data_IF_474990514200
#
_entry.id   IF_474990514200
#
_cell.length_a   1.000
_cell.length_b   1.000
_cell.length_c   1.000
_cell.angle_alpha   90.00
_cell.angle_beta   90.00
_cell.angle_gamma   90.00
#
_symmetry.space_group_name_H-M   'P 1'
#
loop_
_entity.id
_entity.type
_entity.pdbx_description
1 polymer ?
#
# COMPACT_ATOMS: atom_id res chain seq x y z
N UNK A 1 7.68 33.99 -14.12
CA UNK A 1 8.92 33.36 -13.38
C UNK A 1 9.17 34.10 -12.33
N UNK A 2 8.96 33.10 -11.40
CA UNK A 2 8.87 33.24 -9.63
C UNK A 2 9.98 32.09 -9.53
N UNK A 3 11.06 32.60 -8.93
CA UNK A 3 12.31 31.74 -8.54
C UNK A 3 11.43 31.30 -6.69
N UNK A 4 11.43 30.04 -6.80
CA UNK A 4 11.16 29.43 -5.23
C UNK A 4 12.27 29.13 -4.58
N UNK A 5 11.93 30.69 -3.69
CA UNK A 5 13.41 31.09 -2.77
C UNK A 5 13.08 29.76 -1.53
N UNK A 6 14.08 28.50 -1.74
CA UNK A 6 14.06 27.25 -1.16
C UNK A 6 14.72 27.15 0.34
N UNK A 7 14.90 28.52 0.57
CA UNK A 7 16.07 29.04 2.04
C UNK A 7 15.05 29.14 2.82
N UNK A 8 13.56 29.47 2.64
CA UNK A 8 12.61 30.21 3.85
C UNK A 8 11.84 28.93 4.26
N UNK A 9 11.59 27.96 3.32
CA UNK A 9 10.91 26.60 4.05
C UNK A 9 11.77 25.97 4.56
N UNK A 10 12.82 25.96 4.48
CA UNK A 10 14.17 25.26 5.27
C UNK A 10 14.69 24.84 6.54
N UNK A 11 14.44 26.87 6.77
CA UNK A 11 14.42 27.29 8.30
C UNK A 11 13.39 26.99 9.22
N UNK A 12 12.27 27.16 8.25
CA UNK A 12 10.57 27.43 9.06
C UNK A 12 10.36 25.50 9.17
N UNK A 13 10.79 24.93 8.86
CA UNK A 13 11.01 23.62 9.27
C UNK A 13 12.10 23.40 10.24
N UNK A 14 13.35 23.55 10.59
CA UNK A 14 14.05 23.24 12.04
C UNK A 14 13.78 23.89 12.69
N UNK A 15 13.02 24.97 12.62
CA UNK A 15 12.12 26.03 13.95
C UNK A 15 11.34 25.26 15.12
N UNK A 16 10.42 24.57 13.36
CA UNK A 16 9.04 23.70 14.02
C UNK A 16 9.59 22.41 15.16
N UNK A 17 10.80 21.97 14.40
CA UNK A 17 11.73 20.65 14.76
C UNK A 17 11.95 20.69 16.45
N UNK A 18 12.15 21.87 16.84
CA UNK A 18 12.72 22.86 18.01
C UNK A 18 11.65 22.99 19.09
N UNK A 19 10.45 23.19 18.31
CA UNK A 19 9.51 23.81 19.40
C UNK A 19 8.56 22.32 19.39
N UNK A 20 8.37 21.55 18.17
CA UNK A 20 7.54 20.42 18.85
C UNK A 20 8.35 19.12 19.59
N UNK A 21 9.83 19.38 19.99
CA UNK A 21 10.76 18.55 21.07
C UNK A 21 10.59 18.99 22.04
N UNK A 22 9.60 19.82 22.35
CA UNK A 22 8.56 20.45 23.81
C UNK A 22 7.23 19.88 23.95
N UNK A 23 6.42 19.01 22.50
CA UNK A 23 4.98 18.92 23.32
C UNK A 23 5.17 17.55 23.93
N UNK A 24 4.47 17.44 24.83
CA UNK A 24 3.97 16.13 25.66
C UNK A 24 4.07 14.58 24.65
N UNK A 25 4.61 14.09 24.73
CA UNK A 25 4.24 12.62 23.89
C UNK A 25 3.70 12.09 24.54
N UNK A 26 2.66 11.18 23.93
CA UNK A 26 1.83 10.26 24.41
C UNK A 26 2.78 9.14 24.37
N UNK A 27 3.41 8.48 25.44
CA UNK A 27 4.16 7.26 25.33
C UNK A 27 3.79 5.97 26.14
N UNK A 28 2.61 5.60 26.57
CA UNK A 28 1.33 4.77 26.53
C UNK A 28 0.69 4.18 26.15
N UNK A 29 -0.43 3.22 26.55
CA UNK A 29 -1.36 2.70 26.13
C UNK A 29 -2.53 3.31 26.86
N UNK A 30 -1.80 3.13 28.32
CA UNK A 30 -3.28 4.48 29.11
C UNK A 30 -3.31 5.39 28.92
N UNK A 31 -2.28 6.24 28.77
CA UNK A 31 -2.58 8.14 28.38
C UNK A 31 -3.33 7.99 26.85
N UNK A 32 -3.04 7.43 25.66
CA UNK A 32 -3.75 7.40 24.28
C UNK A 32 -5.21 6.89 24.69
N UNK A 33 -5.71 5.96 25.72
CA UNK A 33 -7.06 5.96 26.29
C UNK A 33 -7.74 7.25 27.00
N UNK A 34 -6.59 7.29 27.51
CA UNK A 34 -7.42 8.79 28.40
C UNK A 34 -7.61 9.88 27.55
N UNK A 35 -7.10 9.86 26.36
CA UNK A 35 -6.98 11.09 25.46
C UNK A 35 -8.10 10.55 24.36
N UNK A 36 -8.36 9.56 24.30
CA UNK A 36 -8.98 9.02 22.92
C UNK A 36 -10.53 8.23 23.54
N UNK A 37 -10.20 7.49 24.24
CA UNK A 37 -11.31 6.14 24.53
C UNK A 37 -11.11 5.19 24.27
N UNK A 38 -12.15 4.53 24.27
CA UNK A 38 -12.47 3.60 23.40
C UNK A 38 -13.09 3.21 22.26
N UNK A 39 -13.30 2.59 21.60
CA UNK A 39 -14.10 2.10 20.53
C UNK A 39 -16.16 1.77 20.61
N UNK A 40 -16.52 2.59 20.70
CA UNK A 40 -17.83 1.98 21.19
C UNK A 40 -19.00 1.77 19.77
N UNK A 41 -20.20 1.38 19.89
CA UNK A 41 -21.33 0.73 18.97
C UNK A 41 -20.47 -0.16 17.84
N UNK A 42 -21.67 0.89 16.50
CA UNK A 42 -20.73 -0.01 15.27
C UNK A 42 -19.21 -0.30 14.93
N UNK A 43 -18.62 0.70 15.71
CA UNK A 43 -16.76 0.50 15.34
C UNK A 43 -16.52 -0.67 16.04
N UNK A 44 -16.67 -0.92 17.69
CA UNK A 44 -16.69 -2.14 18.17
C UNK A 44 -17.03 -3.49 17.67
N UNK A 45 -17.86 -3.36 16.82
CA UNK A 45 -18.70 -4.83 16.44
C UNK A 45 -18.79 -4.53 15.25
N UNK A 46 -17.67 -4.40 14.20
CA UNK A 46 -17.75 -4.91 12.90
C UNK A 46 -16.22 -5.75 12.29
N UNK A 47 -15.79 -5.41 13.52
CA UNK A 47 -14.69 -6.88 13.00
C UNK A 47 -14.83 -8.22 13.00
N UNK A 48 -14.70 -8.81 12.11
CA UNK A 48 -15.61 -9.93 12.23
C UNK A 48 -14.16 -11.30 11.35
N UNK A 49 -14.21 -12.18 11.66
CA UNK A 49 -12.75 -13.51 11.97
C UNK A 49 -12.02 -13.99 10.56
N UNK A 50 -13.70 -13.90 10.12
CA UNK A 50 -14.13 -14.42 8.37
C UNK A 50 -14.35 -13.69 7.45
N UNK A 51 -14.41 -13.46 6.19
CA UNK A 51 -15.15 -13.04 5.03
C UNK A 51 -16.27 -13.34 4.80
N UNK A 52 -17.26 -12.63 4.73
CA UNK A 52 -18.37 -12.21 3.98
C UNK A 52 -18.56 -12.26 3.12
N UNK A 53 -19.93 -12.45 2.64
CA UNK A 53 -20.69 -12.11 1.21
C UNK A 53 -20.09 -10.96 0.41
N UNK A 54 -20.24 -9.96 1.33
CA UNK A 54 -19.91 -8.49 0.51
C UNK A 54 -18.16 -8.46 0.84
N UNK A 55 -17.25 -8.48 2.05
CA UNK A 55 -16.05 -8.30 1.64
C UNK A 55 -15.14 -9.61 1.24
N UNK A 56 -16.09 -10.20 0.23
CA UNK A 56 -15.45 -11.56 -1.05
C UNK A 56 -16.18 -10.59 -2.09
N UNK A 57 -17.10 -9.81 -2.28
CA UNK A 57 -17.75 -8.78 -3.55
C UNK A 57 -16.15 -7.37 -3.70
N UNK A 58 -15.92 -7.01 -2.47
CA UNK A 58 -15.33 -5.77 -2.58
C UNK A 58 -13.70 -6.24 -2.63
N UNK A 59 -13.41 -7.43 -2.11
CA UNK A 59 -12.17 -8.06 -3.03
C UNK A 59 -11.72 -8.14 -4.51
N UNK A 60 -12.93 -8.75 -4.96
CA UNK A 60 -13.34 -9.32 -6.28
C UNK A 60 -13.34 -7.78 -7.07
N UNK A 61 -13.94 -6.80 -6.30
CA UNK A 61 -13.78 -5.67 -7.26
C UNK A 61 -12.24 -4.69 -7.26
N UNK A 62 -11.87 -4.82 -6.30
CA UNK A 62 -10.24 -4.07 -5.77
C UNK A 62 -9.60 -4.47 -6.78
N UNK A 63 -9.19 -3.30 -7.64
CA UNK A 63 -7.62 -3.16 -8.58
C UNK A 63 -6.57 -2.76 -7.89
N UNK A 64 -6.52 -2.88 -6.77
CA UNK A 64 -5.38 -1.95 -6.09
C UNK A 64 -5.31 -2.48 -4.70
N UNK A 65 -4.41 -2.58 -3.79
CA UNK A 65 -3.95 -3.09 -2.59
C UNK A 65 -2.73 -2.31 -2.00
N UNK A 66 -3.20 -2.25 -0.97
CA UNK A 66 -1.25 -1.91 -0.14
C UNK A 66 -1.04 -2.96 1.09
N UNK A 67 -0.03 -3.38 0.96
CA UNK A 67 0.18 -4.74 1.77
C UNK A 67 1.53 -4.11 2.57
N UNK A 68 1.43 -4.23 4.16
CA UNK A 68 1.88 -3.80 5.10
C UNK A 68 2.57 -4.83 6.09
N UNK A 69 3.71 -4.99 6.26
CA UNK A 69 4.49 -5.70 7.09
C UNK A 69 5.67 -5.53 7.83
N UNK A 70 5.93 -6.00 8.97
CA UNK A 70 7.16 -5.30 10.03
C UNK A 70 8.13 -6.49 10.74
N UNK A 71 9.15 -5.72 10.80
CA UNK A 71 9.90 -6.70 11.70
C UNK A 71 10.31 -5.25 12.79
N UNK A 72 11.30 -6.16 13.59
CA UNK A 72 11.66 -5.71 14.58
C UNK A 72 12.96 -4.44 14.11
N UNK A 73 12.90 -4.59 13.35
CA UNK A 73 14.20 -3.31 12.35
C UNK A 73 13.09 -2.41 11.53
N UNK A 74 11.93 -2.58 11.27
CA UNK A 74 11.58 -1.75 10.32
C UNK A 74 10.17 -1.86 9.70
N UNK A 75 9.51 -1.54 9.43
CA UNK A 75 8.11 -1.78 8.78
C UNK A 75 8.10 -1.51 6.77
N UNK A 76 7.48 -1.79 6.27
CA UNK A 76 6.97 -1.79 4.98
C UNK A 76 5.81 -1.81 4.28
N UNK A 77 5.40 -0.83 3.32
CA UNK A 77 4.04 -0.52 2.53
C UNK A 77 4.32 -0.79 1.56
N UNK A 78 3.73 -1.88 0.68
CA UNK A 78 4.14 -2.26 -0.83
C UNK A 78 2.44 -1.78 -1.73
N UNK A 79 2.61 -1.27 -2.80
CA UNK A 79 0.86 -1.17 -3.46
C UNK A 79 1.57 -2.73 -3.96
N UNK A 80 0.27 -3.77 -4.52
CA UNK A 80 0.24 -4.13 -5.27
C UNK A 80 -1.20 -3.75 -5.94
N UNK A 81 -1.16 -3.88 -7.60
CA UNK A 81 -2.34 -3.98 -8.05
C UNK A 81 -2.29 -4.79 -9.56
N UNK A 82 -3.17 -5.10 -10.50
CA UNK A 82 -4.05 -6.06 -11.58
C UNK A 82 -5.39 -5.50 -11.56
N UNK A 83 -5.91 -6.31 -12.57
CA UNK A 83 -7.51 -5.95 -12.82
C UNK A 83 -8.28 -6.29 -12.04
N UNK A 84 -9.11 -5.97 -11.73
CA UNK A 84 -10.40 -6.89 -10.83
C UNK A 84 -10.16 -8.41 -10.59
N UNK A 85 -10.61 -8.75 -9.24
CA UNK A 85 -9.99 -10.44 -9.29
C UNK A 85 -9.14 -10.84 -9.80
N UNK A 86 -7.74 -10.13 -9.57
CA UNK A 86 -6.60 -11.19 -9.36
C UNK A 86 -6.12 -11.67 -7.71
N UNK A 87 -6.74 -10.65 -7.10
CA UNK A 87 -6.61 -11.86 -5.47
C UNK A 87 -7.56 -12.55 -6.01
N UNK A 88 -7.18 -13.82 -5.54
CA UNK A 88 -8.00 -14.81 -5.16
C UNK A 88 -8.52 -15.25 -3.96
N UNK A 89 -9.92 -15.46 -3.90
CA UNK A 89 -10.81 -15.87 -2.38
C UNK A 89 -10.59 -17.16 -2.39
N UNK A 90 -10.20 -17.88 -1.24
CA UNK A 90 -10.20 -19.10 -1.48
C UNK A 90 -10.92 -20.08 -0.23
N UNK A 91 -11.92 -19.47 -0.11
CA UNK A 91 -13.07 -19.82 1.02
C UNK A 91 -12.65 -18.35 1.92
N UNK A 92 -13.75 -18.55 3.49
CA UNK A 92 -13.97 -17.25 3.94
C UNK A 92 -12.67 -17.23 4.93
N UNK A 93 -11.97 -17.86 4.65
CA UNK A 93 -10.33 -17.68 5.78
C UNK A 93 -9.23 -17.74 5.29
N UNK A 94 -9.47 -17.65 3.99
CA UNK A 94 -7.85 -17.31 2.97
C UNK A 94 -8.31 -16.47 1.71
N UNK A 95 -7.00 -16.13 1.39
CA UNK A 95 -7.21 -14.99 -0.13
C UNK A 95 -5.56 -15.27 -0.21
N UNK A 96 -5.22 -15.19 -1.78
CA UNK A 96 -4.33 -15.36 -2.43
C UNK A 96 -3.82 -14.12 -3.40
N UNK A 97 -3.12 -13.83 -2.52
CA UNK A 97 -2.43 -12.60 -3.87
C UNK A 97 -1.21 -13.19 -4.91
N UNK A 98 -1.61 -12.84 -5.80
CA UNK A 98 -0.29 -12.89 -6.75
C UNK A 98 0.74 -12.24 -6.67
N UNK A 99 2.27 -12.64 -7.03
CA UNK A 99 3.02 -11.72 -7.44
C UNK A 99 3.89 -11.44 -8.42
N UNK A 100 3.60 -10.30 -9.00
CA UNK A 100 3.74 -9.70 -10.14
C UNK A 100 5.27 -9.41 -10.32
N UNK A 101 5.74 -9.46 -11.53
CA UNK A 101 7.13 -8.62 -12.11
C UNK A 101 7.08 -7.33 -11.70
N UNK A 102 8.30 -6.87 -11.02
CA UNK A 102 8.70 -5.93 -10.21
C UNK A 102 10.31 -5.10 -10.31
N UNK A 103 11.13 -4.61 -9.10
CA UNK A 103 11.88 -4.06 -8.64
C UNK A 103 12.87 -4.90 -8.15
N UNK A 104 12.64 -6.65 -8.23
CA UNK A 104 13.30 -7.43 -7.22
C UNK A 104 13.76 -7.28 -5.53
N UNK A 105 13.01 -5.83 -5.39
CA UNK A 105 13.39 -5.60 -3.65
C UNK A 105 13.25 -6.75 -2.68
N UNK A 106 11.80 -7.28 -3.04
CA UNK A 106 11.28 -8.23 -1.85
C UNK A 106 11.05 -8.06 -1.08
N UNK A 107 10.90 -6.73 -0.36
CA UNK A 107 10.83 -6.20 1.18
C UNK A 107 9.94 -7.03 1.73
N UNK A 108 8.31 -6.91 1.16
CA UNK A 108 7.09 -7.73 1.95
C UNK A 108 7.82 -9.05 2.48
N UNK A 109 7.93 -10.00 1.01
CA UNK A 109 8.31 -11.00 1.10
C UNK A 109 9.48 -11.93 2.13
N UNK A 110 10.61 -10.38 2.25
CA UNK A 110 11.75 -11.15 3.42
C UNK A 110 10.96 -10.78 4.46
N UNK A 111 10.09 -9.34 5.14
CA UNK A 111 9.25 -9.57 5.88
C UNK A 111 8.70 -10.71 6.64
N UNK A 112 7.74 -11.16 5.40
CA UNK A 112 7.08 -12.01 5.80
C UNK A 112 7.92 -13.37 6.67
N UNK A 113 9.02 -14.20 5.90
CA UNK A 113 9.81 -14.55 6.21
C UNK A 113 10.23 -14.84 7.75
N UNK A 114 10.65 -13.75 8.31
CA UNK A 114 11.04 -13.18 9.44
C UNK A 114 9.86 -12.93 10.61
N UNK A 115 8.69 -12.20 10.31
CA UNK A 115 7.42 -11.85 10.89
C UNK A 115 6.10 -12.64 9.61
N UNK A 116 4.92 -13.49 10.28
CA UNK A 116 4.26 -14.01 8.98
C UNK A 116 2.81 -12.89 9.26
N UNK A 117 3.06 -11.99 10.20
CA UNK A 117 1.82 -10.89 10.16
C UNK A 117 1.82 -9.93 9.15
N UNK A 118 0.16 -9.82 8.71
CA UNK A 118 -0.10 -9.14 7.55
C UNK A 118 -1.03 -7.95 7.58
N UNK A 119 -0.90 -6.92 7.14
CA UNK A 119 -2.15 -6.05 7.12
C UNK A 119 -2.10 -5.70 5.99
N UNK A 120 -3.51 -5.90 5.18
CA UNK A 120 -3.97 -5.85 3.79
C UNK A 120 -5.23 -4.44 3.68
N UNK A 121 -4.90 -3.35 2.73
CA UNK A 121 -6.24 -2.50 2.65
C UNK A 121 -6.61 -2.75 0.48
N UNK A 122 -7.35 -3.01 0.65
CA UNK A 122 -7.98 -3.06 -0.58
C UNK A 122 -8.84 -1.55 -0.88
N UNK A 123 -8.92 -0.91 -2.16
CA UNK A 123 -9.18 -0.09 -2.85
C UNK A 123 -10.07 -0.41 -3.55
N UNK A 124 -11.09 0.46 -3.75
CA UNK A 124 -12.14 0.46 -5.26
C UNK A 124 -12.06 1.76 -5.84
N UNK A 125 -11.88 2.03 -6.80
CA UNK A 125 -11.65 3.77 -7.63
C UNK A 125 -12.96 3.87 -7.48
N UNK A 126 -13.30 5.35 -7.40
CA UNK A 126 -14.69 5.46 -7.14
C UNK A 126 -16.22 5.07 -5.62
N UNK A 127 -15.07 4.31 -4.58
CA UNK A 127 -15.35 3.81 -3.75
C UNK A 127 -15.13 4.28 -2.37
N UNK A 128 -15.25 5.28 -1.43
CA UNK A 128 -14.82 5.90 -0.42
C UNK A 128 -14.53 5.24 1.01
N UNK A 129 -15.27 3.80 0.65
CA UNK A 129 -14.97 2.75 1.89
C UNK A 129 -13.71 2.16 1.60
N UNK A 130 -13.05 1.55 2.75
CA UNK A 130 -11.74 0.52 2.21
C UNK A 130 -11.97 -0.73 2.83
N UNK A 131 -11.72 -1.78 3.10
CA UNK A 131 -11.26 -3.20 3.21
C UNK A 131 -10.45 -3.48 3.60
N UNK A 132 -10.26 -3.71 5.51
CA UNK A 132 -8.57 -3.80 5.94
C UNK A 132 -8.86 -5.75 5.99
N UNK A 133 -7.66 -6.18 5.63
CA UNK A 133 -7.69 -7.34 6.51
C UNK A 133 -6.14 -8.13 6.73
N UNK A 134 -6.44 -8.33 8.14
CA UNK A 134 -4.79 -8.55 8.73
C UNK A 134 -5.02 -10.29 9.09
N UNK A 135 -3.90 -10.54 9.32
CA UNK A 135 -3.68 -12.00 9.46
C UNK A 135 -2.60 -12.65 9.16
N UNK A 136 -2.13 -13.97 9.16
CA UNK A 136 -0.86 -14.50 8.98
C UNK A 136 -0.70 -14.84 7.64
N UNK A 137 0.66 -14.60 6.81
CA UNK A 137 0.83 -14.73 5.42
C UNK A 137 1.95 -15.92 5.01
N UNK A 138 1.91 -16.57 4.25
CA UNK A 138 2.91 -17.54 3.81
C UNK A 138 3.41 -17.56 2.66
N UNK A 139 4.81 -17.44 1.65
CA UNK A 139 5.03 -17.37 -0.18
C UNK A 139 4.82 -18.39 -0.21
N UNK A 140 3.89 -19.01 -1.25
CA UNK A 140 3.55 -20.15 -1.94
C UNK A 140 3.90 -20.40 -3.79
N UNK A 141 4.66 -21.61 -3.82
CA UNK A 141 5.44 -21.61 -5.26
C UNK A 141 3.74 -22.86 -5.80
N UNK A 142 2.95 -22.87 -5.11
CA UNK A 142 1.74 -24.10 -5.91
C UNK A 142 1.53 -23.63 -7.59
N UNK A 143 2.12 -24.72 -8.08
CA UNK A 143 2.04 -24.75 -9.15
C UNK A 143 0.22 -24.63 -10.64
N UNK A 144 -0.69 -25.15 -9.54
CA UNK A 144 -1.94 -25.22 -10.22
C UNK A 144 -2.63 -23.67 -9.38
N UNK A 145 -2.17 -23.46 -8.26
CA UNK A 145 -2.72 -21.90 -8.15
C UNK A 145 -2.19 -20.59 -8.85
N UNK A 146 -1.09 -20.61 -8.90
CA UNK A 146 0.19 -19.79 -9.86
C UNK A 146 -1.21 -19.99 -11.37
N UNK A 147 -0.91 -20.82 -11.55
CA UNK A 147 -1.30 -21.29 -12.73
C UNK A 147 -2.80 -20.25 -13.23
N UNK A 148 -3.78 -20.32 -12.13
CA UNK A 148 -5.16 -20.05 -12.17
C UNK A 148 -5.14 -18.23 -11.71
N UNK A 149 -3.57 -17.55 -11.85
CA UNK A 149 -3.33 -16.44 -11.84
C UNK A 149 -2.33 -15.89 -13.04
N UNK A 150 -2.40 -16.78 -13.83
CA UNK A 150 -1.71 -16.52 -15.27
C UNK A 150 -2.45 -15.33 -16.27
N UNK A 151 -1.41 -14.52 -16.69
CA UNK A 151 -1.95 -13.47 -17.73
C UNK A 151 -1.03 -13.16 -18.60
N UNK A 152 -1.72 -13.20 -20.01
CA UNK A 152 -0.89 -13.04 -21.35
C UNK A 152 -0.12 -14.20 -21.43
N UNK A 153 -0.35 -15.36 -20.88
CA UNK A 153 0.05 -16.63 -20.59
C UNK A 153 1.43 -16.67 -19.16
N UNK A 154 1.62 -15.92 -19.08
CA UNK A 154 2.75 -15.26 -17.65
C UNK A 154 1.92 -15.59 -16.70
N UNK A 155 2.71 -16.84 -16.19
CA UNK A 155 2.53 -17.65 -14.66
C UNK A 155 3.11 -16.43 -13.48
N UNK A 156 2.74 -16.22 -12.50
CA UNK A 156 3.50 -15.41 -11.39
C UNK A 156 4.60 -16.54 -10.65
N UNK A 157 5.59 -16.63 -10.27
CA UNK A 157 6.76 -17.03 -9.42
C UNK A 157 6.40 -17.75 -8.27
N UNK A 158 5.60 -17.19 -7.46
CA UNK A 158 5.08 -16.88 -5.99
C UNK A 158 3.79 -15.92 -5.98
N UNK A 159 3.31 -16.14 -5.15
CA UNK A 159 2.38 -15.06 -4.18
C UNK A 159 1.88 -15.65 -2.85
N UNK A 160 1.37 -14.71 -2.58
CA UNK A 160 1.05 -14.39 -0.89
C UNK A 160 -0.12 -14.82 -0.21
N UNK A 161 -0.05 -16.40 0.69
CA UNK A 161 -1.63 -16.84 0.65
C UNK A 161 -1.75 -16.08 1.94
N UNK A 162 -2.36 -15.60 2.68
CA UNK A 162 -3.04 -15.24 3.87
C UNK A 162 -3.90 -16.00 4.77
N UNK A 163 -3.63 -16.32 5.90
CA UNK A 163 -4.88 -17.07 6.40
C UNK A 163 -5.26 -15.97 7.11
N UNK A 164 -6.66 -15.56 7.06
CA UNK A 164 -7.23 -13.96 7.77
C UNK A 164 -7.86 -14.40 9.34
N UNK A 165 -7.53 -13.20 9.96
CA UNK A 165 -7.39 -13.63 11.42
C UNK A 165 -8.71 -12.23 11.81
N UNK A 166 -8.82 -11.13 10.85
CA UNK A 166 -9.42 -10.11 11.01
C UNK A 166 -9.90 -9.39 10.27
N UNK A 167 -10.93 -8.88 9.80
CA UNK A 167 -11.75 -8.60 8.45
C UNK A 167 -12.34 -7.33 9.18
N UNK A 168 -12.69 -6.36 8.36
CA UNK A 168 -13.90 -5.54 8.74
C UNK A 168 -13.57 -4.27 7.36
N UNK A 169 -14.88 -3.47 7.28
CA UNK A 169 -14.62 -2.10 6.24
C UNK A 169 -14.62 -1.02 6.94
N UNK A 170 -13.40 -0.13 6.56
CA UNK A 170 -12.82 0.77 7.13
C UNK A 170 -13.68 2.05 6.71
N UNK A 171 -14.08 3.04 7.25
CA UNK A 171 -14.95 4.42 7.07
C UNK A 171 -14.56 5.04 6.22
N UNK A 172 -15.12 6.04 5.03
CA UNK A 172 -15.02 6.72 3.88
C UNK A 172 -14.19 7.73 4.34
N UNK A 173 -14.08 8.48 5.86
CA UNK A 173 -13.91 9.60 5.87
C UNK A 173 -12.60 10.22 5.72
N UNK A 174 -11.17 9.46 5.48
CA UNK A 174 -10.13 9.57 4.96
C UNK A 174 -10.03 10.19 3.16
N UNK A 175 -10.87 9.15 2.52
CA UNK A 175 -11.03 9.49 0.99
C UNK A 175 -11.67 10.49 1.01
N UNK A 176 -13.20 10.81 1.76
CA UNK A 176 -13.84 12.26 1.39
C UNK A 176 -12.72 13.14 2.03
N UNK A 177 -12.26 13.32 2.67
CA UNK A 177 -11.48 14.34 3.04
C UNK A 177 -10.32 14.44 2.35
N UNK A 178 -9.61 13.71 1.76
CA UNK A 178 -8.52 13.90 0.53
C UNK A 178 -9.16 14.31 -0.51
N UNK A 179 -10.55 13.88 -1.16
CA UNK A 179 -10.87 14.23 -2.19
C UNK A 179 -10.47 13.15 -3.67
N UNK A 180 -10.08 11.87 -3.34
CA UNK A 180 -8.81 11.28 -3.90
C UNK A 180 -9.58 10.82 -5.00
N UNK A 181 -10.97 10.46 -5.25
CA UNK A 181 -11.44 10.21 -6.23
C UNK A 181 -11.99 11.13 -7.48
N UNK A 182 -11.64 11.99 -6.56
CA UNK A 182 -12.80 13.60 -7.29
C UNK A 182 -11.31 13.73 -8.55
N UNK A 183 -12.00 14.09 -9.75
CA UNK A 183 -11.35 14.90 -11.15
C UNK A 183 -10.60 15.94 -11.01
N UNK A 184 -11.54 16.84 -9.62
CA UNK A 184 -10.61 18.02 -9.48
C UNK A 184 -9.13 17.97 -8.60
N UNK A 185 -9.35 16.82 -8.17
CA UNK A 185 -7.89 16.76 -7.02
C UNK A 185 -6.71 16.10 -7.85
N UNK A 186 -7.22 15.34 -9.17
CA UNK A 186 -6.15 15.46 -10.08
C UNK A 186 -5.07 16.12 -10.64
N UNK A 187 -3.77 15.89 -10.16
CA UNK A 187 -2.93 17.38 -10.87
C UNK A 187 -1.98 16.76 -12.36
N UNK A 188 -1.95 17.89 -13.00
CA UNK A 188 -0.74 17.54 -14.26
C UNK A 188 0.30 17.31 -13.76
N UNK A 189 0.41 16.06 -14.29
CA UNK A 189 1.56 15.24 -14.33
C UNK A 189 2.85 15.63 -14.33
N UNK A 190 2.44 16.87 -14.80
CA UNK A 190 4.11 18.12 -15.66
C UNK A 190 4.33 18.98 -14.63
N UNK A 191 3.52 19.09 -13.48
CA UNK A 191 3.47 19.73 -11.78
C UNK A 191 4.72 19.32 -11.06
N UNK A 192 4.91 18.01 -11.41
CA UNK A 192 5.73 17.45 -10.21
C UNK A 192 6.87 16.70 -11.19
N UNK A 193 8.26 17.06 -11.15
CA UNK A 193 9.95 16.36 -11.73
C UNK A 193 9.41 14.41 -12.40
N UNK A 194 9.69 14.60 -13.29
CA UNK A 194 9.80 12.77 -13.48
C UNK A 194 10.38 12.01 -12.88
N UNK A 195 10.54 10.93 -13.13
CA UNK A 195 10.74 9.76 -11.82
C UNK A 195 12.31 9.75 -12.64
N UNK A 196 12.34 10.16 -13.94
CA UNK A 196 14.23 10.38 -14.53
C UNK A 196 14.82 11.15 -14.14
N UNK A 197 14.31 12.68 -13.50
CA UNK A 197 15.07 13.56 -13.10
C UNK A 197 15.18 13.66 -11.30
N UNK A 198 13.95 12.85 -10.74
CA UNK A 198 14.26 12.95 -9.15
C UNK A 198 15.60 11.38 -9.18
N UNK A 199 15.08 10.70 -9.77
CA UNK A 199 16.54 9.12 -10.03
C UNK A 199 17.84 9.94 -10.09
N UNK A 200 18.26 10.70 -11.14
CA UNK A 200 19.48 11.46 -11.62
C UNK A 200 19.82 12.62 -10.43
N UNK A 201 18.68 13.15 -9.76
CA UNK A 201 19.07 14.27 -8.76
C UNK A 201 19.39 13.31 -7.26
N UNK A 202 19.22 12.00 -7.25
CA UNK A 202 19.18 11.05 -5.91
C UNK A 202 20.25 10.38 -6.13
N UNK A 203 20.34 9.53 -6.78
CA UNK A 203 21.59 8.84 -7.39
C UNK A 203 22.89 9.85 -7.73
N UNK A 204 22.65 10.78 -8.65
CA UNK A 204 24.23 11.20 -9.00
C UNK A 204 24.72 10.69 -10.07
N UNK A 205 26.14 11.40 -10.35
CA UNK A 205 26.92 10.81 -11.12
C UNK A 205 26.53 11.10 -12.38
N UNK A 206 26.78 10.05 -13.29
CA UNK A 206 27.12 10.80 -14.39
C UNK A 206 25.10 9.56 -15.62
N UNK A 207 24.23 10.28 -14.14
CA UNK A 207 23.12 9.29 -14.97
C UNK A 207 22.03 10.56 -15.12
N UNK A 208 21.36 10.46 -16.74
CA UNK A 208 20.97 11.41 -17.34
C UNK A 208 19.65 11.03 -17.26
N UNK A 209 18.55 11.90 -16.72
CA UNK A 209 17.45 11.79 -16.55
C UNK A 209 16.33 11.14 -17.74
N UNK A 210 16.84 11.95 -18.81
CA UNK A 210 16.58 11.36 -20.07
C UNK A 210 16.29 9.89 -20.70
N UNK A 211 17.67 9.52 -20.07
CA UNK A 211 18.11 7.66 -20.33
C UNK A 211 17.50 6.89 -19.59
N UNK A 212 17.34 7.41 -18.28
CA UNK A 212 16.04 6.94 -17.25
C UNK A 212 14.99 6.91 -17.17
N UNK A 213 14.52 7.60 -18.03
CA UNK A 213 13.35 7.94 -18.28
C UNK A 213 12.56 7.24 -19.25
N UNK A 214 14.05 6.99 -20.44
CA UNK A 214 13.47 5.99 -21.69
C UNK A 214 13.49 4.50 -21.19
N UNK A 215 14.18 3.94 -20.13
CA UNK A 215 14.28 2.63 -19.74
C UNK A 215 13.62 2.23 -18.94
N UNK A 216 12.77 2.89 -18.13
CA UNK A 216 11.29 3.29 -16.71
C UNK A 216 10.44 3.15 -18.28
N UNK A 217 10.16 4.08 -18.89
CA UNK A 217 9.04 3.91 -19.78
C UNK A 217 9.26 2.24 -20.54
N UNK A 218 10.33 2.13 -21.20
CA UNK A 218 10.64 0.63 -21.96
C UNK A 218 10.04 -0.64 -20.90
N UNK A 219 10.74 -0.16 -19.80
CA UNK A 219 10.36 -1.26 -18.83
C UNK A 219 8.93 -1.72 -18.80
N UNK A 220 8.04 -0.60 -18.51
CA UNK A 220 6.55 -0.45 -18.49
C UNK A 220 6.09 -0.90 -19.40
N UNK A 221 6.36 -0.47 -20.71
CA UNK A 221 5.91 -1.49 -21.82
C UNK A 221 5.56 -2.99 -21.70
N UNK A 222 7.12 -3.46 -21.64
CA UNK A 222 7.59 -4.58 -22.45
C UNK A 222 7.41 -6.04 -20.77
N UNK A 223 7.88 -5.16 -19.88
CA UNK A 223 7.79 -5.78 -18.38
C UNK A 223 6.85 -5.79 -17.64
N UNK A 224 5.58 -5.38 -17.86
CA UNK A 224 4.88 -5.12 -17.06
C UNK A 224 3.96 -6.37 -16.85
N UNK A 225 4.31 -7.80 -17.14
CA UNK A 225 4.04 -8.89 -16.60
C UNK A 225 4.91 -9.85 -17.21
#
# INVERSE_FOLDING_TARGET
MGTWNNTLQFSCFYNLKEEIMKEKIIDSIEELRDSFGFPSGRAAQKEMPSLDKHTIGFIELSPFLIIATATETGADASPKGDPPGFVKVLGENQIFIPDRPGNNRVDTMRNLLINPHIGVIFLVPGMSETLRVNGKAKIVTDNELLSSCAVKGKIPKCGILVDIEEVYMHCAKSIIRSKLWDNESQIDRKTFPSLGEIFADQIGGDLKAKDVYEDIENKYKEKLY
#
